data_IF_233693587635
#
_entry.id   IF_233693587635
#
_cell.length_a   1.000
_cell.length_b   1.000
_cell.length_c   1.000
_cell.angle_alpha   90.00
_cell.angle_beta   90.00
_cell.angle_gamma   90.00
#
_symmetry.space_group_name_H-M   'P 1'
#
loop_
_entity.id
_entity.type
_entity.pdbx_description
1 polymer ?
#
# COMPACT_ATOMS: atom_id res chain seq x y z
N UNK A 1 12.24 10.69 -1.90
CA UNK A 1 11.11 10.67 -1.49
C UNK A 1 10.13 10.27 -2.57
N UNK A 2 9.83 11.76 -3.11
CA UNK A 2 9.09 11.82 -4.47
C UNK A 2 8.58 10.65 -5.70
N UNK A 3 8.94 9.52 -5.42
CA UNK A 3 10.03 8.81 -6.17
C UNK A 3 8.77 7.65 -5.74
N UNK A 4 9.51 7.05 -4.84
CA UNK A 4 8.39 6.14 -3.95
C UNK A 4 6.75 6.77 -3.60
N UNK A 5 6.39 7.79 -3.51
CA UNK A 5 5.15 8.59 -3.66
C UNK A 5 4.76 8.46 -5.16
N UNK A 6 5.43 8.74 -6.05
CA UNK A 6 4.58 8.32 -6.90
C UNK A 6 4.41 6.75 -7.64
N UNK A 7 4.97 5.73 -7.33
CA UNK A 7 5.09 4.53 -7.38
C UNK A 7 3.45 4.07 -6.46
N UNK A 8 3.61 4.36 -5.25
CA UNK A 8 2.43 4.45 -4.36
C UNK A 8 0.89 4.75 -4.72
N UNK A 9 1.22 6.12 -5.37
CA UNK A 9 -0.20 6.52 -5.80
C UNK A 9 -0.50 5.46 -6.87
N UNK A 10 0.38 5.11 -8.07
CA UNK A 10 -0.05 4.39 -9.24
C UNK A 10 -0.48 2.70 -8.42
N UNK A 11 0.12 2.12 -7.64
CA UNK A 11 -0.23 0.96 -7.23
C UNK A 11 -1.76 1.65 -6.70
N UNK A 12 -2.01 2.59 -5.82
CA UNK A 12 -3.69 2.60 -5.41
C UNK A 12 -4.59 2.96 -6.17
N UNK A 13 -3.70 3.91 -7.52
CA UNK A 13 -4.97 3.89 -8.90
C UNK A 13 -5.54 2.72 -8.99
N UNK A 14 -4.15 1.65 -9.28
CA UNK A 14 -4.64 0.22 -10.54
C UNK A 14 -5.34 -0.58 -8.96
N UNK A 15 -5.60 -0.28 -7.78
CA UNK A 15 -6.43 -1.26 -6.55
C UNK A 15 -7.99 -0.42 -7.03
N UNK A 16 -7.83 0.65 -7.04
CA UNK A 16 -9.15 1.27 -6.92
C UNK A 16 -9.95 1.80 -7.88
N UNK A 17 -9.63 1.57 -9.42
CA UNK A 17 -9.68 1.64 -11.14
C UNK A 17 -9.87 0.12 -11.69
N UNK A 18 -9.02 -0.93 -11.05
CA UNK A 18 -8.37 -2.46 -11.42
C UNK A 18 -8.67 -3.43 -11.03
N UNK A 19 -9.09 -2.85 -9.60
CA UNK A 19 -9.15 -3.95 -8.83
C UNK A 19 -8.03 -4.92 -8.80
N UNK A 20 -6.86 -4.59 -9.15
CA UNK A 20 -5.68 -5.07 -8.91
C UNK A 20 -5.16 -6.00 -7.87
N UNK A 21 -5.40 -7.78 -7.79
CA UNK A 21 -4.81 -8.32 -6.51
C UNK A 21 -3.34 -8.06 -6.34
N UNK A 22 -2.38 -7.75 -7.06
CA UNK A 22 -1.09 -7.71 -7.26
C UNK A 22 -0.86 -6.33 -6.97
N UNK A 23 -1.55 -5.32 -7.13
CA UNK A 23 -1.22 -4.18 -6.67
C UNK A 23 -1.66 -3.85 -4.97
N UNK A 24 -2.51 -4.70 -4.84
CA UNK A 24 -3.09 -4.86 -3.41
C UNK A 24 -2.17 -5.28 -2.45
N UNK A 25 -1.62 -6.52 -2.89
CA UNK A 25 -0.65 -7.15 -2.09
C UNK A 25 0.87 -6.54 -1.91
N UNK A 26 0.95 -5.76 -2.78
CA UNK A 26 2.49 -4.70 -2.93
C UNK A 26 2.34 -3.99 -1.80
N UNK A 27 0.91 -2.77 -2.03
CA UNK A 27 1.10 -2.03 -1.17
C UNK A 27 0.74 -2.60 0.51
N UNK A 28 -0.51 -3.87 0.69
CA UNK A 28 -0.35 -4.33 1.67
C UNK A 28 1.15 -4.89 2.40
N UNK A 29 1.86 -5.57 1.72
CA UNK A 29 3.12 -6.13 2.60
C UNK A 29 4.02 -4.20 2.39
N UNK A 30 4.19 -3.18 1.75
CA UNK A 30 4.52 -2.16 2.37
C UNK A 30 3.87 -1.43 3.52
N UNK A 31 2.86 -1.72 4.04
CA UNK A 31 2.03 -0.93 4.85
C UNK A 31 1.98 -2.01 6.40
N UNK A 32 1.94 -3.55 5.78
CA UNK A 32 1.41 -4.30 7.48
C UNK A 32 3.27 -3.78 8.27
N UNK A 33 4.39 -3.71 8.43
CA UNK A 33 4.84 -3.60 9.65
C UNK A 33 4.18 -2.14 10.64
N UNK A 34 3.67 -1.36 9.40
CA UNK A 34 2.88 -0.13 10.37
C UNK A 34 1.46 -0.32 10.51
N UNK A 35 1.19 -1.19 9.87
CA UNK A 35 -0.23 -1.27 10.62
C UNK A 35 0.11 -2.46 11.74
N UNK A 36 1.13 -3.43 11.81
CA UNK A 36 1.69 -4.28 13.18
C UNK A 36 1.53 -3.06 14.58
N UNK A 37 2.64 -2.04 14.30
CA UNK A 37 2.68 -1.21 15.29
C UNK A 37 1.62 -0.90 15.89
N UNK A 38 0.63 -0.36 14.93
CA UNK A 38 -0.64 0.59 15.13
C UNK A 38 -1.32 -0.86 15.84
N UNK A 39 -1.47 -1.95 15.28
CA UNK A 39 -2.37 -3.37 16.50
C UNK A 39 -1.72 -3.38 17.45
N UNK A 40 -0.61 -3.36 17.99
CA UNK A 40 -0.03 -3.40 19.07
C UNK A 40 -0.25 -2.50 20.10
N UNK A 41 -0.40 -1.21 19.84
CA UNK A 41 -0.43 0.49 20.59
C UNK A 41 -1.81 0.61 20.74
N UNK A 42 -2.84 -0.17 20.37
CA UNK A 42 -4.52 0.36 20.67
C UNK A 42 -5.41 -1.49 20.63
#
# INVERSE_FOLDING_TARGET
MKEKDTIYENLFRKVAFQDDEQAFKELFLEFYPALCVFAMRY
#
